data_IF_980372241376
#
_entry.id   IF_980372241376
#
_cell.length_a   1.000
_cell.length_b   1.000
_cell.length_c   1.000
_cell.angle_alpha   90.00
_cell.angle_beta   90.00
_cell.angle_gamma   90.00
#
_symmetry.space_group_name_H-M   'P 1'
#
loop_
_entity.id
_entity.type
_entity.pdbx_description
1 polymer ?
#
# COMPACT_ATOMS: atom_id res chain seq x y z
N UNK A 1 -9.41 15.26 8.11
CA UNK A 1 -8.33 15.62 7.49
C UNK A 1 -7.19 14.28 7.12
N UNK A 2 -6.24 14.45 6.22
CA UNK A 2 -5.69 12.97 5.28
C UNK A 2 -4.75 12.48 6.69
N UNK A 3 -4.87 10.91 6.89
CA UNK A 3 -3.95 10.49 7.65
C UNK A 3 -2.52 10.24 7.26
N UNK A 4 -1.79 10.46 7.78
CA UNK A 4 -0.08 10.36 7.60
C UNK A 4 -0.08 9.07 7.25
N UNK A 5 0.98 9.19 5.56
CA UNK A 5 0.96 7.92 4.76
C UNK A 5 1.95 7.07 5.39
N UNK A 6 3.31 7.66 5.87
CA UNK A 6 4.40 6.80 6.40
C UNK A 6 3.65 6.49 7.77
N UNK A 7 3.10 6.91 8.52
CA UNK A 7 2.74 6.70 9.94
C UNK A 7 1.44 5.13 9.79
N UNK A 8 0.51 5.41 8.81
CA UNK A 8 -0.28 4.23 8.34
C UNK A 8 0.33 3.31 7.78
N UNK A 9 1.05 3.54 6.71
CA UNK A 9 2.03 2.09 6.34
C UNK A 9 2.38 1.65 7.14
N UNK A 10 3.53 1.87 8.24
CA UNK A 10 3.98 1.25 9.25
C UNK A 10 2.66 0.15 10.46
N UNK A 11 1.97 0.68 10.62
CA UNK A 11 0.71 0.33 11.82
C UNK A 11 0.35 -0.82 10.42
N UNK A 12 -0.02 -0.42 9.65
CA UNK A 12 -0.41 -2.00 8.57
C UNK A 12 0.32 -2.93 8.77
N UNK A 13 1.77 -2.51 8.51
CA UNK A 13 2.86 -3.95 8.41
C UNK A 13 2.54 -4.04 9.97
N UNK A 14 2.74 -3.81 11.03
CA UNK A 14 3.08 -4.32 12.31
C UNK A 14 1.52 -5.21 12.15
N UNK A 15 0.18 -4.86 11.81
CA UNK A 15 -1.20 -5.45 11.77
C UNK A 15 -0.81 -6.53 10.82
N UNK A 16 -0.73 -6.40 9.90
CA UNK A 16 -0.35 -7.30 9.31
C UNK A 16 0.47 -8.56 9.67
N UNK A 17 1.58 -8.10 10.22
CA UNK A 17 2.77 -9.40 10.90
C UNK A 17 1.59 -10.05 12.36
N UNK A 18 0.81 -9.20 12.83
CA UNK A 18 0.74 -9.79 13.96
C UNK A 18 -0.29 -10.62 13.68
N UNK A 19 -1.19 -10.36 12.83
CA UNK A 19 -2.25 -10.76 12.01
C UNK A 19 -1.73 -12.35 11.49
N UNK A 20 -1.02 -12.79 10.49
CA UNK A 20 -0.03 -13.48 10.37
C UNK A 20 0.29 -14.42 11.16
N UNK A 21 0.68 -13.90 12.63
CA UNK A 21 1.64 -14.00 13.84
C UNK A 21 -0.23 -15.13 14.40
N UNK A 22 -0.70 -14.31 14.48
CA UNK A 22 -2.05 -15.02 15.38
C UNK A 22 -2.97 -15.90 14.29
N UNK A 23 -2.89 -16.03 13.34
CA UNK A 23 -3.49 -17.13 11.98
C UNK A 23 -2.25 -17.38 11.57
N UNK A 24 -1.98 -18.39 11.82
CA UNK A 24 -0.29 -19.13 10.86
C UNK A 24 -1.47 -19.95 9.43
N UNK A 25 -2.21 -20.83 9.65
CA UNK A 25 -3.29 -21.40 8.94
C UNK A 25 -3.77 -20.36 7.79
N UNK A 26 -3.87 -20.28 6.42
CA UNK A 26 -4.63 -19.22 5.55
C UNK A 26 -5.54 -19.49 5.25
N UNK A 27 -6.39 -20.37 5.84
CA UNK A 27 -7.62 -20.49 5.75
C UNK A 27 -9.04 -20.05 6.78
N UNK A 28 -7.90 -19.77 8.02
CA UNK A 28 -8.76 -18.75 8.85
C UNK A 28 -8.37 -17.38 8.89
N UNK A 29 -7.35 -16.96 7.47
CA UNK A 29 -6.94 -15.27 7.44
C UNK A 29 -8.22 -15.28 6.45
N UNK A 30 -9.59 -14.11 7.26
CA UNK A 30 -10.31 -13.63 6.84
C UNK A 30 -9.30 -12.11 6.04
N UNK A 31 -9.40 -11.74 5.28
CA UNK A 31 -9.04 -10.56 4.62
C UNK A 31 -9.88 -9.43 4.69
N UNK A 32 -11.09 -9.51 4.94
CA UNK A 32 -12.12 -8.64 5.66
C UNK A 32 -12.04 -8.47 7.07
N UNK A 33 -11.55 -9.36 8.00
CA UNK A 33 -10.89 -9.10 9.19
C UNK A 33 -9.66 -7.84 9.19
N UNK A 34 -8.89 -8.39 8.29
CA UNK A 34 -7.50 -7.49 8.33
C UNK A 34 -8.01 -6.14 7.81
N UNK A 35 -8.43 -6.02 6.88
CA UNK A 35 -9.39 -4.44 6.23
C UNK A 35 -9.57 -3.75 7.34
N UNK A 36 -10.78 -4.15 8.25
CA UNK A 36 -11.22 -3.89 9.39
C UNK A 36 -10.13 -3.24 10.76
N UNK A 37 -9.02 -3.81 10.50
CA UNK A 37 -8.42 -3.56 11.45
C UNK A 37 -7.19 -2.62 10.91
N UNK A 38 -7.04 -2.55 9.55
CA UNK A 38 -6.04 -0.99 8.80
C UNK A 38 -7.53 0.10 8.91
N UNK A 39 -8.70 0.00 9.20
CA UNK A 39 -10.01 1.06 9.33
C UNK A 39 -9.70 1.73 10.13
N UNK A 40 -9.37 1.02 11.29
CA UNK A 40 -9.53 1.77 12.79
C UNK A 40 -7.74 2.49 12.81
N UNK A 41 -7.38 2.58 11.78
CA UNK A 41 -5.72 3.35 11.86
C UNK A 41 -5.98 4.60 11.80
N UNK A 42 -6.23 5.70 12.84
CA UNK A 42 -6.67 6.77 12.75
C UNK A 42 -5.48 7.75 13.12
N UNK A 43 -4.57 8.46 12.51
CA UNK A 43 -3.44 9.21 11.93
C UNK A 43 -3.41 10.04 11.75
N UNK A 44 -4.51 11.54 12.30
CA UNK A 44 -4.79 12.78 11.13
C UNK A 44 -3.20 13.32 11.52
N UNK A 45 -3.03 13.96 9.97
CA UNK A 45 -2.14 15.63 9.74
C UNK A 45 -3.00 16.48 10.18
N UNK A 46 -2.01 17.55 11.25
CA UNK A 46 -2.50 18.71 11.32
C UNK A 46 -2.18 19.41 10.30
N UNK A 47 -3.04 20.52 9.84
CA UNK A 47 -3.01 21.15 8.78
C UNK A 47 -2.56 22.50 9.46
N UNK A 48 -1.59 23.27 8.42
CA UNK A 48 -0.37 23.80 8.90
C UNK A 48 -1.05 25.64 9.06
N UNK A 49 -1.31 26.27 10.12
CA UNK A 49 -2.60 27.27 9.82
C UNK A 49 -1.59 28.33 9.00
N UNK A 50 -0.38 28.63 8.87
CA UNK A 50 0.43 29.83 7.97
C UNK A 50 0.77 29.08 6.68
N UNK A 51 -0.04 27.96 5.89
CA UNK A 51 0.17 27.45 4.80
C UNK A 51 -0.91 25.96 4.73
N UNK A 52 -2.05 27.14 4.57
CA UNK A 52 -3.10 26.20 4.38
C UNK A 52 -3.64 24.55 3.26
N UNK A 53 -2.30 24.65 2.76
CA UNK A 53 -1.74 23.78 1.60
C UNK A 53 -1.30 22.06 1.89
N UNK A 54 -0.39 22.63 3.55
CA UNK A 54 0.17 21.29 3.96
C UNK A 54 -0.38 21.22 4.87
N UNK A 55 0.24 19.58 5.38
CA UNK A 55 -0.60 19.06 6.44
C UNK A 55 1.14 18.57 7.06
N UNK A 56 1.24 18.78 8.29
CA UNK A 56 2.02 17.79 9.48
C UNK A 56 1.88 17.06 10.08
N UNK A 57 2.67 15.95 10.00
CA UNK A 57 2.60 14.86 10.74
C UNK A 57 3.46 15.13 12.22
N UNK A 58 2.37 15.00 13.20
CA UNK A 58 3.39 14.84 14.86
C UNK A 58 4.19 14.07 15.01
N UNK A 59 4.20 12.96 14.48
CA UNK A 59 4.70 11.51 14.77
C UNK A 59 6.05 11.44 13.82
N UNK A 60 6.18 11.94 12.63
CA UNK A 60 6.99 11.55 11.78
C UNK A 60 7.75 13.03 11.39
N UNK A 61 7.01 13.79 11.46
CA UNK A 61 7.74 15.14 11.01
C UNK A 61 6.87 15.30 9.53
N UNK A 62 6.55 14.34 8.80
CA UNK A 62 5.89 14.68 7.09
C UNK A 62 5.41 15.74 7.23
N UNK A 63 6.02 17.16 6.75
CA UNK A 63 5.34 17.73 5.80
C UNK A 63 5.12 17.94 4.25
N UNK A 64 3.98 18.11 4.41
CA UNK A 64 3.42 17.59 2.44
C UNK A 64 1.94 17.93 2.46
N UNK A 65 1.41 18.56 0.88
CA UNK A 65 0.88 18.88 0.63
C UNK A 65 -0.19 17.98 -0.02
N UNK A 66 -1.79 17.68 -0.09
CA UNK A 66 -2.83 16.80 -0.51
C UNK A 66 -2.62 15.76 -1.71
N UNK A 67 -1.40 16.31 -2.48
CA UNK A 67 -1.26 15.58 -3.62
C UNK A 67 -0.14 14.87 -3.59
N UNK A 68 0.94 15.52 -2.39
CA UNK A 68 2.08 14.78 -2.30
C UNK A 68 1.91 13.69 -1.64
N UNK A 69 0.60 13.72 -0.49
CA UNK A 69 0.12 12.78 0.17
C UNK A 69 -0.74 11.52 -0.44
N UNK A 70 -1.05 11.96 -1.23
CA UNK A 70 -1.55 10.97 -2.00
C UNK A 70 -0.57 10.22 -3.25
N UNK A 71 0.19 10.97 -3.38
CA UNK A 71 1.54 10.32 -4.54
C UNK A 71 2.07 9.05 -3.56
N UNK A 72 2.36 9.54 -2.08
CA UNK A 72 3.22 8.60 -1.19
C UNK A 72 1.96 7.28 -0.71
N UNK A 73 1.15 7.81 -0.78
CA UNK A 73 0.36 6.28 -0.38
C UNK A 73 0.20 5.60 -1.25
N UNK A 74 0.68 6.07 -3.02
CA UNK A 74 0.07 5.13 -4.05
C UNK A 74 1.43 4.11 -4.13
N UNK A 75 3.00 5.32 -3.90
CA UNK A 75 4.23 4.66 -3.77
C UNK A 75 4.42 3.81 -2.38
N UNK A 76 4.22 3.79 -1.49
CA UNK A 76 4.22 2.83 -0.33
C UNK A 76 3.35 1.70 -0.46
N UNK A 77 2.46 1.89 -1.38
CA UNK A 77 1.35 0.46 -1.39
C UNK A 77 1.70 -0.20 -2.74
N UNK A 78 2.79 0.34 -3.79
CA UNK A 78 3.40 -0.54 -4.65
C UNK A 78 4.45 -1.13 -4.37
N UNK A 79 3.78 -2.88 -4.48
CA UNK A 79 4.87 -3.94 -4.31
C UNK A 79 5.89 -3.35 -5.36
N UNK A 80 7.35 -3.58 -4.75
CA UNK A 80 8.76 -3.51 -5.20
C UNK A 80 8.90 -4.24 -6.69
N UNK A 81 8.76 -3.84 -7.77
CA UNK A 81 8.65 -5.29 -8.90
C UNK A 81 10.31 -6.03 -8.65
N UNK A 82 9.92 -7.13 -8.45
CA UNK A 82 10.80 -7.99 -8.06
C UNK A 82 11.54 -8.56 -9.65
N UNK A 83 12.22 -9.00 -9.31
CA UNK A 83 13.22 -9.43 -10.94
C UNK A 83 12.34 -10.73 -11.19
N UNK A 84 11.53 -11.74 -10.62
CA UNK A 84 10.80 -13.02 -11.11
C UNK A 84 9.30 -12.12 -11.27
N UNK A 85 8.85 -11.09 -11.44
CA UNK A 85 8.14 -10.59 -11.78
C UNK A 85 7.88 -10.07 -13.32
N UNK A 86 9.56 -9.65 -13.46
CA UNK A 86 10.37 -9.48 -15.17
C UNK A 86 9.77 -10.62 -15.95
N UNK A 87 10.05 -12.01 -15.10
CA UNK A 87 10.76 -13.00 -15.84
C UNK A 87 9.21 -13.57 -16.50
N UNK A 88 7.48 -13.05 -15.38
CA UNK A 88 7.03 -13.72 -16.38
C UNK A 88 5.87 -12.86 -17.17
N UNK A 89 5.83 -11.97 -17.02
CA UNK A 89 5.63 -10.31 -18.26
C UNK A 89 6.46 -11.35 -19.75
N UNK A 90 7.68 -12.02 -19.76
CA UNK A 90 8.15 -12.42 -20.86
C UNK A 90 7.34 -13.38 -21.38
N UNK A 91 7.59 -14.86 -20.44
CA UNK A 91 6.47 -16.07 -20.52
C UNK A 91 5.28 -15.73 -21.07
N UNK A 92 4.57 -14.43 -20.55
CA UNK A 92 3.18 -14.24 -20.81
C UNK A 92 3.03 -13.95 -22.24
N UNK A 93 3.90 -12.53 -22.62
CA UNK A 93 4.42 -12.08 -23.87
C UNK A 93 4.73 -13.10 -24.64
N UNK A 94 5.35 -14.44 -24.50
CA UNK A 94 5.48 -15.10 -25.69
C UNK A 94 4.63 -16.16 -25.67
N UNK A 95 3.89 -16.75 -24.74
CA UNK A 95 2.64 -17.18 -24.69
C UNK A 95 1.65 -17.05 -25.70
N UNK A 96 1.46 -15.65 -25.20
CA UNK A 96 0.20 -14.64 -26.37
C UNK A 96 0.77 -14.80 -27.70
N UNK A 97 1.63 -14.15 -28.11
CA UNK A 97 2.61 -14.27 -29.55
C UNK A 97 2.18 -15.59 -30.39
N UNK A 98 2.85 -16.75 -29.44
CA UNK A 98 2.50 -18.45 -29.57
C UNK A 98 0.69 -18.40 -29.90
N UNK A 99 0.22 -18.08 -29.20
CA UNK A 99 -1.35 -18.31 -29.47
C UNK A 99 -2.28 -17.39 -30.88
N UNK A 100 -1.61 -16.28 -30.84
CA UNK A 100 -2.00 -15.40 -32.01
C UNK A 100 -1.47 -15.91 -32.89
N UNK A 101 -0.18 -16.82 -33.36
CA UNK A 101 -0.33 -17.22 -34.33
C UNK A 101 -0.40 -19.09 -34.65
N UNK A 102 -1.02 -18.58 -33.69
CA UNK A 102 -1.93 -20.50 -33.84
C UNK A 102 -3.37 -20.64 -34.36
N UNK A 103 -3.97 -18.95 -34.23
CA UNK A 103 -5.44 -18.74 -34.49
C UNK A 103 -5.38 -18.29 -35.53
N UNK A 104 -4.42 -17.59 -36.21
CA UNK A 104 -4.36 -17.24 -37.76
C UNK A 104 -4.03 -17.91 -38.69
#
# INVERSE_FOLDING_TARGET
>A
MPNCPECTSREKKKIEAKYIEDFPEEEDRSRDALFKLFDEIDIPMKMDEKNRRHFICKRCGLYATREEISDIRFKLNQKERTRDDKHDDYLEWWSKSKKEKAEN
#
